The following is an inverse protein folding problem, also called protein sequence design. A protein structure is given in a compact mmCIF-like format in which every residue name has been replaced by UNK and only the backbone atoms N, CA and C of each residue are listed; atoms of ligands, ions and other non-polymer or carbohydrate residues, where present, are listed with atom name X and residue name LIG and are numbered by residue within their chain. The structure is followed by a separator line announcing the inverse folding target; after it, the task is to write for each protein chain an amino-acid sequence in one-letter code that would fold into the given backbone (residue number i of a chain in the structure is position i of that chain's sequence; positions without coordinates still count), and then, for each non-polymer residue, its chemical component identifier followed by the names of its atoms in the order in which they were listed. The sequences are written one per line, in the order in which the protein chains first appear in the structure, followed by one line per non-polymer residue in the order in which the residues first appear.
data_IF_025855886017
#
_entry.id   IF_025855886017
#
_cell.length_a   1.000
_cell.length_b   1.000
_cell.length_c   1.000
_cell.angle_alpha   90.00
_cell.angle_beta   90.00
_cell.angle_gamma   90.00
#
_symmetry.space_group_name_H-M   'P 1'
#
loop_
_entity.id
_entity.type
_entity.pdbx_description
1 polymer ?
#
# COMPACT_ATOMS: atom_id res chain seq x y z
N UNK A 1 32.89 -23.23 11.28
CA UNK A 1 33.50 -21.93 10.72
C UNK A 1 32.13 -20.75 11.53
N UNK A 2 32.33 -19.72 11.36
CA UNK A 2 31.60 -19.23 12.67
C UNK A 2 30.14 -18.91 12.59
N UNK A 3 29.27 -18.61 13.29
CA UNK A 3 28.32 -18.33 13.46
C UNK A 3 28.09 -16.24 12.87
N UNK A 4 26.53 -16.48 13.56
CA UNK A 4 25.99 -14.83 13.38
C UNK A 4 25.50 -14.11 12.40
N UNK A 5 24.33 -14.50 12.38
CA UNK A 5 23.35 -13.21 11.79
C UNK A 5 22.31 -13.53 12.90
N UNK A 6 22.57 -12.50 13.84
CA UNK A 6 21.69 -11.81 14.69
C UNK A 6 21.53 -10.71 13.96
N UNK A 7 20.52 -10.59 13.51
CA UNK A 7 19.75 -8.78 13.05
C UNK A 7 18.80 -8.78 14.40
N UNK A 8 19.12 -7.89 14.78
CA UNK A 8 18.46 -7.23 16.33
C UNK A 8 17.45 -7.19 16.18
N UNK A 9 16.32 -7.58 17.14
CA UNK A 9 15.14 -7.83 17.35
C UNK A 9 14.79 -6.49 17.56
N UNK A 10 14.31 -5.52 16.77
CA UNK A 10 14.48 -3.79 17.19
C UNK A 10 12.52 -4.03 17.74
N UNK A 11 12.72 -4.14 19.45
CA UNK A 11 11.43 -4.15 20.20
C UNK A 11 10.61 -3.27 19.27
N UNK A 12 9.40 -3.45 18.85
CA UNK A 12 8.29 -2.55 18.57
C UNK A 12 7.67 -2.47 19.47
N UNK A 13 6.60 -1.46 20.10
CA UNK A 13 6.40 -1.73 21.43
C UNK A 13 4.96 -2.22 21.92
N UNK A 14 4.63 -2.96 20.47
CA UNK A 14 3.32 -3.92 20.22
C UNK A 14 3.80 -5.15 19.38
N UNK A 15 3.77 -6.10 20.32
CA UNK A 15 4.52 -7.16 19.84
C UNK A 15 3.63 -7.84 18.44
N UNK A 16 2.09 -7.27 18.71
CA UNK A 16 1.03 -7.57 17.74
C UNK A 16 1.16 -6.95 16.14
N UNK A 17 1.74 -6.01 15.85
CA UNK A 17 1.93 -5.31 14.72
C UNK A 17 3.99 -5.40 14.55
N UNK A 18 3.76 -6.34 14.32
CA UNK A 18 5.44 -7.05 13.53
C UNK A 18 5.17 -6.96 11.78
N UNK A 19 5.94 -6.72 11.26
CA UNK A 19 5.70 -6.61 9.52
C UNK A 19 7.45 -7.27 9.28
N UNK A 20 7.27 -7.81 8.32
CA UNK A 20 8.52 -8.67 7.12
C UNK A 20 8.29 -9.01 5.71
N UNK A 21 9.59 -8.98 5.32
CA UNK A 21 9.50 -9.57 3.77
C UNK A 21 9.32 -11.01 4.09
N UNK A 22 8.30 -11.45 3.60
CA UNK A 22 8.28 -12.83 2.97
C UNK A 22 9.26 -13.45 1.98
N UNK A 23 8.97 -14.20 1.86
CA UNK A 23 9.74 -15.32 0.78
C UNK A 23 9.54 -15.00 -0.82
N UNK A 24 8.63 -14.33 -1.14
CA UNK A 24 8.26 -14.16 -2.64
C UNK A 24 7.91 -12.70 -2.35
N UNK A 25 8.94 -11.93 -1.10
CA UNK A 25 8.82 -10.62 -1.63
C UNK A 25 7.63 -9.67 -1.28
N UNK A 26 6.43 -10.56 -0.52
CA UNK A 26 5.41 -10.26 -0.40
C UNK A 26 5.55 -9.56 1.34
N UNK A 27 4.72 -8.15 1.95
CA UNK A 27 4.40 -7.94 3.17
C UNK A 27 3.78 -8.86 3.43
N UNK A 28 4.49 -9.44 4.56
CA UNK A 28 3.68 -9.43 5.66
C UNK A 28 3.70 -9.61 7.31
N UNK A 29 2.34 -9.56 8.04
CA UNK A 29 2.20 -9.33 9.51
C UNK A 29 1.77 -10.48 10.21
N UNK A 30 2.33 -10.40 11.83
CA UNK A 30 2.26 -11.06 12.46
C UNK A 30 1.00 -11.07 13.29
N UNK A 31 -0.47 -11.91 13.33
CA UNK A 31 -1.67 -11.80 13.93
C UNK A 31 -2.07 -12.72 14.04
N UNK A 32 -2.69 -13.13 15.60
CA UNK A 32 -3.41 -14.12 16.13
C UNK A 32 -2.55 -15.32 15.89
N UNK A 33 -1.54 -15.20 16.49
CA UNK A 33 -0.06 -16.75 16.43
C UNK A 33 0.43 -16.68 14.80
N UNK A 34 0.25 -15.88 13.87
CA UNK A 34 0.69 -16.57 12.67
C UNK A 34 1.02 -15.14 12.19
N UNK A 35 1.99 -15.75 10.77
CA UNK A 35 2.33 -14.79 9.49
C UNK A 35 1.74 -14.72 8.77
N UNK A 36 0.77 -13.70 8.17
CA UNK A 36 0.28 -13.32 7.24
C UNK A 36 0.04 -12.76 6.00
N UNK A 37 0.18 -12.91 4.76
CA UNK A 37 0.44 -12.21 3.59
C UNK A 37 -0.41 -11.12 3.88
N UNK A 38 -0.27 -9.60 3.48
CA UNK A 38 -0.93 -8.50 4.07
C UNK A 38 -0.77 -7.13 2.85
N UNK A 39 -1.50 -6.52 2.37
CA UNK A 39 -1.86 -5.55 1.53
C UNK A 39 -1.96 -3.99 2.17
N UNK A 40 -1.67 -2.73 2.19
CA UNK A 40 -1.04 -1.46 3.07
C UNK A 40 -1.97 -0.24 2.52
N UNK A 41 -3.29 -0.09 2.23
CA UNK A 41 -4.10 1.02 1.87
C UNK A 41 -3.79 2.07 2.80
N UNK A 42 -4.17 3.26 1.70
CA UNK A 42 -4.15 5.12 2.92
C UNK A 42 -6.12 4.58 3.15
N UNK A 43 -6.28 4.90 3.99
CA UNK A 43 -7.83 4.83 4.44
C UNK A 43 -8.41 6.35 3.69
N UNK A 44 -7.16 7.21 3.27
CA UNK A 44 -7.86 8.55 2.82
C UNK A 44 -6.54 8.68 1.99
N UNK A 45 -6.97 8.85 0.45
CA UNK A 45 -5.93 8.77 -0.48
C UNK A 45 -5.13 10.26 -0.33
N UNK A 46 -5.70 11.20 0.09
CA UNK A 46 -5.67 12.41 -0.13
C UNK A 46 -4.62 13.26 0.96
N UNK A 47 -4.68 12.45 2.25
CA UNK A 47 -3.76 12.60 3.20
C UNK A 47 -2.20 12.63 3.30
N UNK A 48 -1.75 13.68 3.27
CA UNK A 48 -0.22 14.02 3.74
C UNK A 48 -0.27 12.98 4.78
N UNK A 49 -0.23 12.63 5.83
CA UNK A 49 -0.03 11.98 6.66
C UNK A 49 -0.33 10.61 6.48
N UNK A 50 0.78 9.90 7.01
CA UNK A 50 0.83 7.90 6.91
C UNK A 50 0.29 7.74 8.09
N UNK A 51 -1.11 8.34 8.46
CA UNK A 51 -1.50 8.03 9.39
C UNK A 51 -2.73 7.24 8.45
N UNK A 52 -3.60 6.44 9.53
CA UNK A 52 -5.16 5.58 8.87
C UNK A 52 -4.74 4.75 7.82
N UNK A 53 -3.87 3.50 8.23
CA UNK A 53 -4.02 3.07 7.02
C UNK A 53 -4.09 1.62 7.45
N UNK A 54 -5.13 0.81 6.58
CA UNK A 54 -5.41 -0.28 6.62
C UNK A 54 -4.66 -1.43 6.22
N UNK A 55 -4.65 -2.59 7.15
CA UNK A 55 -3.63 -3.67 6.63
C UNK A 55 -4.63 -4.58 6.32
N UNK A 56 -4.72 -4.86 5.43
CA UNK A 56 -5.51 -6.22 4.72
C UNK A 56 -4.88 -7.47 4.69
N UNK A 57 -5.60 -8.54 4.89
CA UNK A 57 -5.41 -9.66 4.15
C UNK A 57 -6.66 -10.14 2.90
N UNK A 58 -6.09 -10.15 1.94
CA UNK A 58 -7.52 -10.29 0.62
C UNK A 58 -7.98 -8.94 0.71
N UNK A 59 -9.18 -9.32 1.15
CA UNK A 59 -10.43 -8.42 1.24
C UNK A 59 -10.77 -8.37 2.65
N UNK A 60 -9.86 -8.77 3.60
CA UNK A 60 -10.43 -8.70 5.09
C UNK A 60 -9.48 -7.45 5.44
N UNK A 61 -9.97 -6.85 6.51
CA UNK A 61 -9.30 -5.60 7.07
C UNK A 61 -8.64 -6.24 8.46
N UNK A 62 -7.61 -6.43 8.78
CA UNK A 62 -6.90 -7.21 9.77
C UNK A 62 -6.60 -6.12 10.96
N UNK A 63 -6.57 -5.39 10.97
CA UNK A 63 -6.54 -4.01 12.02
C UNK A 63 -5.83 -2.36 11.42
N UNK A 64 -5.81 -1.44 12.00
CA UNK A 64 -5.90 -0.18 11.52
C UNK A 64 -4.35 0.73 12.32
N UNK A 65 -3.41 1.05 10.98
CA UNK A 65 -2.31 1.55 12.02
C UNK A 65 -2.87 3.26 11.86
N UNK A 66 -3.09 3.27 13.00
CA UNK A 66 -3.54 4.78 13.15
C UNK A 66 -1.86 5.93 12.82
N UNK A 67 -0.78 5.59 12.65
CA UNK A 67 0.19 6.42 13.06
C UNK A 67 1.77 5.80 12.58
N UNK A 68 1.98 6.27 10.98
CA UNK A 68 3.09 5.15 11.49
C UNK A 68 4.57 5.73 11.77
N UNK A 69 4.36 6.69 12.10
CA UNK A 69 5.31 7.50 13.48
C UNK A 69 5.23 6.65 14.29
N UNK A 70 4.64 5.70 15.06
CA UNK A 70 4.43 5.31 16.24
C UNK A 70 5.69 3.51 15.99
N UNK A 71 6.12 3.46 14.51
CA UNK A 71 6.55 2.34 14.58
C UNK A 71 8.14 2.49 14.16
N UNK A 72 9.11 1.82 14.77
CA UNK A 72 10.27 1.51 14.44
C UNK A 72 10.92 1.80 12.92
N UNK A 73 11.84 2.77 12.99
CA UNK A 73 12.58 3.41 11.61
C UNK A 73 12.21 2.22 10.36
N UNK A 74 12.94 1.25 10.94
CA UNK A 74 13.27 0.00 10.20
C UNK A 74 11.75 -0.33 9.46
N UNK A 75 10.78 -0.91 10.37
CA UNK A 75 9.44 -1.03 9.55
C UNK A 75 8.61 0.49 9.06
N UNK A 76 9.10 1.72 9.11
CA UNK A 76 8.24 2.71 8.50
C UNK A 76 8.97 2.31 7.14
N UNK A 77 10.69 1.91 6.64
CA UNK A 77 11.10 2.25 5.22
C UNK A 77 10.45 0.85 4.65
N UNK A 78 10.13 0.41 5.37
CA UNK A 78 9.19 -1.34 5.27
C UNK A 78 8.22 -0.97 4.50
N UNK A 79 7.28 -0.70 5.09
CA UNK A 79 5.95 -0.25 5.18
C UNK A 79 5.70 1.39 4.18
N UNK A 80 6.70 2.13 3.85
CA UNK A 80 6.44 3.24 3.17
C UNK A 80 6.73 2.46 1.78
N UNK A 81 7.62 1.56 1.76
CA UNK A 81 7.79 1.26 0.35
C UNK A 81 6.57 0.10 -0.50
N UNK A 82 6.33 -0.48 0.95
CA UNK A 82 4.65 -1.11 0.36
C UNK A 82 3.55 -0.15 -0.12
N UNK A 83 3.38 0.78 0.83
CA UNK A 83 2.39 2.13 0.88
C UNK A 83 2.78 2.86 -0.71
N UNK A 84 3.18 3.22 -1.10
CA UNK A 84 3.88 3.39 -2.52
C UNK A 84 3.59 2.66 -3.55
N UNK A 85 4.08 1.12 -3.59
CA UNK A 85 3.80 0.03 -4.28
C UNK A 85 2.15 0.00 -4.21
N UNK A 86 1.42 -0.12 -3.35
CA UNK A 86 0.09 0.06 -3.17
C UNK A 86 -0.96 1.09 -3.45
N UNK A 87 0.06 1.98 -3.43
CA UNK A 87 -0.55 3.41 -3.64
C UNK A 87 -0.17 4.30 -5.08
N UNK A 88 0.17 3.23 -6.04
CA UNK A 88 0.73 3.66 -7.22
C UNK A 88 -0.53 4.50 -8.00
N UNK A 89 -0.68 5.68 -7.84
CA UNK A 89 -1.46 6.74 -8.32
C UNK A 89 0.02 7.06 -9.27
N UNK A 90 -0.27 6.87 -10.10
CA UNK A 90 0.42 7.98 -11.32
C UNK A 90 -0.27 9.23 -11.93
N UNK A 91 0.94 10.19 -12.06
CA UNK A 91 0.23 11.75 -12.31
C UNK A 91 -0.34 11.33 -13.58
N UNK A 92 -1.39 11.74 -13.98
CA UNK A 92 -1.49 11.93 -15.49
C UNK A 92 -1.08 13.25 -16.35
N UNK A 93 -0.09 13.41 -16.94
CA UNK A 93 0.47 14.00 -17.68
C UNK A 93 -0.49 14.79 -18.67
N UNK A 94 -1.02 13.61 -19.82
CA UNK A 94 -2.06 14.07 -20.61
C UNK A 94 -2.87 13.08 -20.77
N UNK A 95 -4.30 13.72 -20.70
CA UNK A 95 -5.10 12.36 -21.12
C UNK A 95 -5.26 12.68 -23.11
N UNK A 96 -5.24 11.24 -23.65
CA UNK A 96 -5.12 11.06 -24.79
C UNK A 96 -6.25 10.94 -25.21
N UNK A 97 -7.20 9.63 -24.62
CA UNK A 97 -8.55 9.45 -25.25
C UNK A 97 -9.39 9.21 -23.96
N UNK A 98 -10.70 9.22 -24.06
CA UNK A 98 -12.06 8.62 -23.13
C UNK A 98 -12.59 7.80 -23.86
N UNK A 99 -12.81 6.78 -23.72
CA UNK A 99 -13.94 5.93 -24.49
C UNK A 99 -15.38 5.53 -23.20
N UNK A 100 -16.49 5.35 -23.54
CA UNK A 100 -17.76 5.25 -22.44
C UNK A 100 -18.21 3.98 -23.07
N UNK A 101 -18.28 2.85 -21.97
CA UNK A 101 -18.79 1.94 -22.55
C UNK A 101 -19.82 1.69 -20.99
N UNK A 102 -20.65 1.57 -21.32
CA UNK A 102 -21.75 0.96 -20.46
C UNK A 102 -21.63 1.38 -19.22
N UNK A 103 -21.81 2.06 -18.66
CA UNK A 103 -21.86 2.84 -16.80
C UNK A 103 -20.17 2.42 -16.84
N UNK A 104 -19.38 2.37 -17.95
CA UNK A 104 -17.49 2.40 -17.66
C UNK A 104 -17.55 3.49 -18.82
N UNK A 105 -16.10 3.89 -17.94
CA UNK A 105 -15.29 5.19 -18.65
C UNK A 105 -13.85 4.99 -18.78
N UNK A 106 -13.18 4.09 -19.84
CA UNK A 106 -12.12 3.83 -20.29
C UNK A 106 -11.29 5.17 -20.57
N UNK A 107 -10.07 5.34 -19.52
CA UNK A 107 -9.19 6.45 -19.76
C UNK A 107 -7.71 5.82 -20.44
N UNK A 108 -7.71 6.35 -21.81
CA UNK A 108 -5.77 6.12 -22.36
C UNK A 108 -5.38 7.40 -21.57
N UNK A 109 -4.14 7.51 -20.82
CA UNK A 109 -3.40 8.77 -20.48
C UNK A 109 -1.66 8.53 -20.68
N UNK A 110 -1.27 9.61 -20.82
CA UNK A 110 0.42 9.93 -20.86
C UNK A 110 0.61 9.93 -19.00
N UNK A 111 1.87 9.02 -18.76
CA UNK A 111 2.25 9.40 -17.04
C UNK A 111 3.91 8.92 -17.41
N UNK A 112 4.58 9.77 -16.71
CA UNK A 112 6.14 9.60 -16.66
C UNK A 112 7.15 8.56 -17.08
N UNK A 113 6.18 7.53 -16.76
CA UNK A 113 6.01 5.71 -17.08
C UNK A 113 5.64 5.35 -18.27
N UNK A 114 4.96 6.57 -19.21
CA UNK A 114 4.35 5.71 -20.17
C UNK A 114 3.11 5.89 -20.37
N UNK A 115 2.37 5.03 -21.24
CA UNK A 115 1.19 5.09 -21.64
C UNK A 115 0.50 4.23 -20.58
N UNK A 116 -0.50 4.47 -20.22
CA UNK A 116 -1.77 3.97 -18.89
C UNK A 116 -3.23 3.66 -19.51
N UNK A 117 -3.68 2.86 -19.47
CA UNK A 117 -5.53 2.58 -19.69
C UNK A 117 -5.72 1.66 -18.27
N UNK A 118 -6.75 2.50 -17.85
CA UNK A 118 -7.67 2.40 -16.58
C UNK A 118 -9.35 2.51 -16.65
N UNK A 119 -10.09 2.59 -15.65
CA UNK A 119 -12.02 2.95 -16.13
C UNK A 119 -12.36 3.18 -14.77
N UNK A 120 -12.94 4.02 -14.91
CA UNK A 120 -13.45 4.26 -13.66
C UNK A 120 -15.23 4.32 -14.34
N UNK A 121 -16.37 4.11 -12.65
CA UNK A 121 -17.19 4.78 -12.82
C UNK A 121 -17.71 5.81 -13.95
N UNK A 122 -18.52 5.77 -14.66
CA UNK A 122 -19.00 7.28 -15.76
C UNK A 122 -19.49 7.98 -14.66
N UNK A 123 -20.48 7.65 -13.63
CA UNK A 123 -20.60 8.94 -12.62
C UNK A 123 -19.91 9.14 -11.33
N UNK A 124 -18.54 8.61 -11.79
CA UNK A 124 -17.09 8.86 -11.00
C UNK A 124 -16.75 10.21 -11.85
N UNK A 125 -17.36 10.98 -11.95
CA UNK A 125 -16.79 12.25 -12.54
C UNK A 125 -15.56 12.98 -11.60
N UNK A 126 -14.16 13.58 -12.15
CA UNK A 126 -13.34 13.87 -11.58
C UNK A 126 -14.07 15.69 -10.95
N UNK A 127 -14.30 15.68 -9.73
CA UNK A 127 -14.50 17.14 -9.16
C UNK A 127 -13.04 17.77 -8.90
N UNK A 128 -13.29 19.20 -9.43
CA UNK A 128 -12.26 19.96 -9.16
C UNK A 128 -12.03 20.49 -7.61
#
# INVERSE_FOLDING_TARGET
MELLIVKERVRCPDMEKQFRLGINEQLETYWKGKWRSVLIKKCFPWAEEESMLSVMEKENELFLINDLNSFPQEQKILLRRFLLESQFIFQIIEVLDIEEIFELRKWSVKTESGLRIFETKVSHWPRY
#
